data_IF_846635507480
#
_entry.id   IF_846635507480
#
_cell.length_a   1.000
_cell.length_b   1.000
_cell.length_c   1.000
_cell.angle_alpha   90.00
_cell.angle_beta   90.00
_cell.angle_gamma   90.00
#
_symmetry.space_group_name_H-M   'P 1'
#
loop_
_entity.id
_entity.type
_entity.pdbx_description
1 polymer ?
#
# COMPACT_ATOMS: atom_id res chain seq x y z
N UNK A 1 0.31 25.14 19.37
CA UNK A 1 -0.19 25.45 18.20
C UNK A 1 0.81 24.42 17.47
N UNK A 2 0.76 24.44 15.95
CA UNK A 2 1.41 23.96 15.47
C UNK A 2 2.68 24.43 14.92
N UNK A 3 4.02 23.45 14.62
CA UNK A 3 5.07 23.31 14.86
C UNK A 3 6.09 22.95 13.56
N UNK A 4 5.83 23.52 12.11
CA UNK A 4 6.47 22.92 11.39
C UNK A 4 7.82 22.93 10.68
N UNK A 5 8.80 22.98 11.57
CA UNK A 5 9.99 23.39 11.05
C UNK A 5 10.58 22.97 10.15
N UNK A 6 10.36 21.80 9.58
CA UNK A 6 11.00 20.97 8.53
C UNK A 6 12.35 20.34 9.17
N UNK A 7 11.89 18.28 8.99
CA UNK A 7 13.02 17.47 9.26
C UNK A 7 14.34 17.84 9.11
N UNK A 8 14.99 18.67 7.78
CA UNK A 8 15.73 19.30 7.70
C UNK A 8 16.25 20.31 8.22
N UNK A 9 15.81 20.95 8.94
CA UNK A 9 15.77 22.14 9.98
C UNK A 9 17.07 22.36 10.37
N UNK A 10 17.88 21.13 11.08
CA UNK A 10 18.44 21.50 12.21
C UNK A 10 17.71 21.84 13.57
N UNK A 11 16.48 21.73 13.54
CA UNK A 11 15.53 22.08 15.09
C UNK A 11 15.75 21.18 15.99
N UNK A 12 15.80 20.77 16.90
CA UNK A 12 15.75 20.33 17.92
C UNK A 12 14.82 20.80 19.32
N UNK A 13 13.77 19.34 19.23
CA UNK A 13 12.37 20.31 20.60
C UNK A 13 12.68 19.11 21.52
N UNK A 14 12.76 19.89 22.76
CA UNK A 14 12.86 19.45 23.73
C UNK A 14 10.83 19.93 24.72
N UNK A 15 10.61 18.54 25.09
CA UNK A 15 9.44 18.97 25.61
C UNK A 15 8.97 18.48 26.86
N UNK A 16 8.53 18.81 27.64
CA UNK A 16 8.70 18.34 29.32
C UNK A 16 7.41 19.16 29.55
N UNK A 17 6.64 17.86 30.58
CA UNK A 17 5.19 17.78 31.13
C UNK A 17 5.84 17.93 32.83
N UNK A 18 5.32 18.72 33.56
CA UNK A 18 5.51 19.21 34.90
C UNK A 18 5.84 18.10 35.60
N UNK A 19 5.14 16.76 35.21
CA UNK A 19 5.71 15.68 36.10
C UNK A 19 4.98 14.05 35.04
N UNK A 20 5.53 12.95 35.39
CA UNK A 20 5.84 11.97 34.40
C UNK A 20 4.14 11.83 34.03
N UNK A 21 3.10 12.15 34.83
CA UNK A 21 1.80 11.34 34.35
C UNK A 21 0.98 12.52 33.66
N UNK A 22 1.29 13.84 33.13
CA UNK A 22 1.06 14.93 32.56
C UNK A 22 1.09 14.49 31.24
N UNK A 23 0.61 15.26 30.60
CA UNK A 23 0.26 15.66 29.22
C UNK A 23 1.48 16.98 28.64
N UNK A 24 2.49 16.02 28.16
CA UNK A 24 3.72 17.20 27.46
C UNK A 24 3.29 17.94 26.27
N UNK A 25 2.57 17.70 25.67
CA UNK A 25 1.97 17.56 24.20
C UNK A 25 0.47 17.63 24.21
N UNK A 26 -0.45 18.11 24.24
CA UNK A 26 -1.99 18.23 24.46
C UNK A 26 -2.44 17.84 23.04
N UNK A 27 -3.92 17.27 22.74
CA UNK A 27 -4.25 17.21 21.58
C UNK A 27 -4.48 17.84 20.61
N UNK A 28 -4.50 17.26 19.28
CA UNK A 28 -4.77 17.96 17.75
C UNK A 28 -3.58 18.60 17.42
N UNK A 29 -2.44 18.28 17.70
CA UNK A 29 -0.91 19.20 17.77
C UNK A 29 -0.19 18.44 16.15
N UNK A 30 0.10 19.51 15.66
CA UNK A 30 1.58 18.65 14.79
C UNK A 30 2.86 19.32 15.04
N UNK A 31 3.57 18.43 15.07
CA UNK A 31 4.98 18.98 15.22
C UNK A 31 5.73 18.34 14.14
N UNK A 32 6.99 19.15 13.45
CA UNK A 32 7.97 18.82 12.38
C UNK A 32 9.03 19.27 13.00
N UNK A 33 10.53 18.77 13.12
CA UNK A 33 11.71 19.08 13.69
C UNK A 33 12.66 18.11 13.59
N UNK A 34 13.92 18.15 13.62
CA UNK A 34 14.86 17.24 12.97
C UNK A 34 15.22 16.47 14.19
N UNK A 35 14.65 16.80 15.49
CA UNK A 35 14.78 15.81 16.45
C UNK A 35 13.94 16.22 17.79
N UNK A 36 12.99 15.26 18.11
CA UNK A 36 12.17 15.53 19.19
C UNK A 36 12.59 14.79 20.24
N UNK A 37 12.51 15.35 21.76
CA UNK A 37 12.69 14.65 22.80
C UNK A 37 11.18 15.01 23.41
N UNK A 38 10.39 14.44 24.29
CA UNK A 38 9.26 14.04 24.99
C UNK A 38 9.04 13.71 26.20
N UNK A 39 8.87 14.25 27.23
CA UNK A 39 9.03 13.50 28.65
C UNK A 39 7.38 14.22 28.96
N UNK A 40 6.96 12.84 29.41
CA UNK A 40 5.31 13.21 29.97
C UNK A 40 4.48 12.52 28.38
N UNK A 41 3.15 12.01 28.76
CA UNK A 41 2.09 11.64 27.94
C UNK A 41 2.35 12.58 26.37
N UNK A 42 1.19 12.14 25.20
CA UNK A 42 1.07 12.30 23.92
C UNK A 42 -0.08 12.52 23.78
N UNK A 43 -1.25 13.83 23.98
CA UNK A 43 -3.00 13.76 23.21
C UNK A 43 -3.13 12.80 22.00
N UNK A 44 -4.33 12.79 22.40
CA UNK A 44 -5.06 12.61 21.12
C UNK A 44 -4.89 13.43 20.15
N UNK A 45 -4.87 12.68 18.62
CA UNK A 45 -4.45 13.20 17.37
C UNK A 45 -3.23 14.54 17.26
N UNK A 46 -2.29 13.75 17.65
CA UNK A 46 -1.16 14.39 17.52
C UNK A 46 -0.26 13.73 16.10
N UNK A 47 0.31 14.13 15.74
CA UNK A 47 1.15 13.89 14.25
C UNK A 47 2.80 14.47 14.98
N UNK A 48 3.73 13.71 14.87
CA UNK A 48 4.98 13.63 15.19
C UNK A 48 5.85 13.43 14.10
N UNK A 49 6.26 14.08 13.50
CA UNK A 49 7.59 14.05 12.31
C UNK A 49 8.92 14.76 12.66
N UNK A 50 10.05 13.68 12.59
CA UNK A 50 11.16 13.82 12.91
C UNK A 50 12.31 13.15 12.05
N UNK A 51 13.36 13.14 12.14
CA UNK A 51 14.29 12.02 12.11
C UNK A 51 14.38 11.36 13.14
N UNK A 52 14.93 11.61 14.42
CA UNK A 52 14.91 10.89 15.52
C UNK A 52 13.80 11.71 16.68
N UNK A 53 13.06 10.55 17.10
CA UNK A 53 11.73 10.81 18.11
C UNK A 53 12.07 10.18 19.59
N UNK A 54 12.23 10.83 20.67
CA UNK A 54 12.11 9.77 21.90
C UNK A 54 11.09 10.93 22.54
N UNK A 55 10.30 9.63 23.41
CA UNK A 55 8.77 9.75 24.12
C UNK A 55 9.40 8.92 25.80
N UNK A 56 9.72 9.42 26.38
CA UNK A 56 9.48 9.14 27.62
C UNK A 56 8.08 9.10 28.24
N UNK A 57 7.27 8.93 27.67
CA UNK A 57 5.83 8.05 28.45
C UNK A 57 4.34 7.57 27.52
N UNK A 58 3.55 8.09 27.36
CA UNK A 58 2.44 7.22 26.58
C UNK A 58 1.79 8.13 25.34
N UNK A 59 2.01 7.25 24.15
CA UNK A 59 0.90 7.93 23.24
C UNK A 59 -0.19 7.17 23.16
N UNK A 60 -1.42 8.51 22.76
CA UNK A 60 -2.52 8.06 22.89
C UNK A 60 -2.86 7.19 21.50
N UNK A 61 -3.85 6.29 21.36
CA UNK A 61 -3.95 5.38 20.42
C UNK A 61 -4.43 6.55 18.61
N UNK A 62 -4.98 7.22 18.54
CA UNK A 62 -5.20 8.58 17.82
C UNK A 62 -4.38 8.83 17.11
N UNK A 63 -2.47 8.88 17.44
CA UNK A 63 -2.01 9.49 17.32
C UNK A 63 -0.81 8.91 16.48
N UNK A 64 0.07 9.80 15.80
CA UNK A 64 0.85 9.14 14.58
C UNK A 64 2.50 9.51 14.74
N UNK A 65 3.01 8.34 14.66
CA UNK A 65 4.84 9.28 14.77
C UNK A 65 5.25 8.66 13.26
N UNK A 66 6.08 9.40 12.65
CA UNK A 66 7.01 9.43 11.50
C UNK A 66 8.64 9.74 11.78
N UNK A 67 9.27 8.58 11.90
CA UNK A 67 10.62 8.89 12.18
C UNK A 67 11.72 8.07 11.11
N UNK A 68 13.25 8.31 11.10
CA UNK A 68 14.11 7.30 10.80
C UNK A 68 14.08 6.50 11.88
N UNK A 69 14.41 6.91 13.10
CA UNK A 69 14.25 6.14 14.89
C UNK A 69 13.18 6.70 15.78
N UNK A 70 12.59 5.90 16.46
CA UNK A 70 11.33 6.17 17.28
C UNK A 70 11.95 5.61 18.64
N UNK A 71 11.95 5.79 19.76
CA UNK A 71 12.11 5.19 21.05
C UNK A 71 11.04 5.85 21.70
N UNK A 72 9.95 5.15 22.67
CA UNK A 72 8.74 5.27 23.06
C UNK A 72 8.53 4.46 24.39
N UNK A 73 8.04 4.50 25.37
CA UNK A 73 7.94 3.95 26.01
C UNK A 73 6.86 2.90 26.36
N UNK A 74 5.27 3.93 26.08
CA UNK A 74 4.25 3.42 25.67
C UNK A 74 4.04 3.37 24.52
N UNK A 75 3.88 2.95 23.59
CA UNK A 75 3.28 3.32 22.31
C UNK A 75 1.71 2.48 22.42
N UNK A 76 0.71 3.35 21.67
CA UNK A 76 -0.65 2.77 21.78
C UNK A 76 -1.31 2.92 19.91
N UNK A 77 -0.10 4.19 19.62
CA UNK A 77 -0.89 4.61 18.52
C UNK A 77 -0.38 4.09 17.18
N UNK A 78 -0.01 5.09 16.17
CA UNK A 78 0.27 4.38 15.06
C UNK A 78 2.23 4.99 14.77
N UNK A 79 2.97 4.23 14.56
CA UNK A 79 4.36 4.67 14.09
C UNK A 79 4.85 3.94 12.68
N UNK A 80 5.96 5.55 12.24
CA UNK A 80 6.20 4.92 10.64
C UNK A 80 7.48 4.92 11.26
N UNK A 81 8.52 4.04 11.10
CA UNK A 81 9.80 4.25 11.66
C UNK A 81 10.98 3.41 10.50
N UNK A 82 11.96 3.81 10.70
CA UNK A 82 13.17 2.78 9.96
C UNK A 82 13.26 2.09 11.03
N UNK A 83 13.67 2.54 12.52
CA UNK A 83 14.23 1.85 13.26
C UNK A 83 13.27 1.87 14.54
N UNK A 84 12.42 1.16 15.06
CA UNK A 84 11.27 1.68 15.95
C UNK A 84 12.21 0.82 17.58
N UNK A 85 12.00 1.38 18.79
CA UNK A 85 12.33 0.72 20.09
C UNK A 85 11.01 1.53 20.65
N UNK A 86 10.56 -0.13 21.74
CA UNK A 86 9.56 0.44 22.48
C UNK A 86 9.56 -0.69 23.73
N UNK A 87 9.10 0.01 24.84
CA UNK A 87 9.16 -1.27 26.24
C UNK A 87 7.67 -1.98 26.38
N UNK A 88 6.40 -0.79 25.76
CA UNK A 88 5.16 -1.66 25.78
C UNK A 88 4.23 -0.94 24.61
N UNK A 89 4.15 -2.12 24.03
CA UNK A 89 3.31 -1.96 22.82
C UNK A 89 1.79 -2.43 22.58
N UNK A 90 0.94 -1.93 22.79
CA UNK A 90 -0.41 -1.98 23.34
C UNK A 90 -1.13 -1.30 22.23
N UNK A 91 -1.91 -2.47 21.56
CA UNK A 91 -3.00 -2.46 20.92
C UNK A 91 -2.83 -1.62 19.68
N UNK A 92 -1.58 -1.15 19.21
CA UNK A 92 -0.44 -0.14 17.96
C UNK A 92 -0.46 -0.78 17.10
N UNK A 93 0.00 0.06 16.25
CA UNK A 93 0.16 -0.25 14.55
C UNK A 93 1.41 0.43 14.45
N UNK A 94 2.80 -0.64 14.09
CA UNK A 94 3.74 -0.44 13.78
C UNK A 94 4.55 -1.01 12.29
N UNK A 95 4.73 0.42 11.61
CA UNK A 95 5.37 -0.33 10.11
C UNK A 95 7.39 0.30 10.21
N UNK A 96 7.74 -1.04 10.21
CA UNK A 96 9.33 -0.11 10.70
C UNK A 96 10.15 -1.18 9.74
N UNK A 97 11.48 -0.79 9.49
CA UNK A 97 12.49 -1.85 8.94
C UNK A 97 12.93 -2.80 9.77
N UNK A 98 13.50 -2.58 11.53
CA UNK A 98 13.65 -3.12 12.68
C UNK A 98 12.68 -2.84 13.55
N UNK A 99 12.32 -3.85 14.39
CA UNK A 99 11.80 -3.51 15.60
C UNK A 99 12.04 -4.09 16.96
N UNK A 100 12.82 -3.21 18.19
CA UNK A 100 13.06 -4.02 19.05
C UNK A 100 11.92 -3.59 20.37
N UNK A 101 11.10 -4.69 21.24
CA UNK A 101 9.91 -3.98 21.79
C UNK A 101 10.36 -4.98 23.43
N UNK A 102 10.20 -4.48 24.23
CA UNK A 102 10.33 -5.43 25.52
C UNK A 102 8.72 -6.10 25.63
N UNK A 103 7.41 -5.34 25.89
CA UNK A 103 6.46 -6.34 25.56
C UNK A 103 5.40 -5.58 24.61
N UNK A 104 4.94 -6.95 24.11
CA UNK A 104 3.70 -6.59 23.12
C UNK A 104 1.76 -7.01 23.81
N UNK A 105 1.02 -6.43 23.59
CA UNK A 105 -0.20 -6.92 23.68
C UNK A 105 -1.28 -6.93 22.52
N UNK A 106 -1.67 -7.51 21.58
CA UNK A 106 -3.00 -7.29 20.97
C UNK A 106 -2.77 -6.06 19.62
N UNK A 107 -0.91 -6.19 19.08
CA UNK A 107 -0.19 -5.06 18.70
C UNK A 107 -0.40 -5.78 17.24
N UNK A 108 -0.48 -4.79 16.21
CA UNK A 108 0.04 -5.07 14.69
C UNK A 108 1.21 -4.44 14.11
N UNK A 109 2.25 -5.18 13.47
CA UNK A 109 4.24 -4.79 13.30
C UNK A 109 3.82 -5.24 12.03
N UNK A 110 4.58 -4.70 11.34
CA UNK A 110 4.88 -5.06 10.20
C UNK A 110 6.73 -4.66 10.21
N UNK A 111 7.56 -5.31 10.14
CA UNK A 111 9.31 -5.10 9.94
C UNK A 111 9.76 -5.84 8.70
N UNK A 112 11.00 -5.91 8.81
CA UNK A 112 11.79 -6.71 8.54
C UNK A 112 12.27 -7.56 9.31
N UNK A 113 12.90 -6.62 10.49
CA UNK A 113 13.25 -8.00 11.80
C UNK A 113 12.26 -7.40 12.72
N UNK A 114 11.86 -8.26 13.12
CA UNK A 114 11.06 -8.53 14.87
C UNK A 114 11.82 -8.71 15.92
N UNK A 115 12.12 -8.08 17.17
CA UNK A 115 12.75 -8.99 18.47
C UNK A 115 12.00 -8.60 19.62
N UNK A 116 11.27 -8.79 20.11
CA UNK A 116 10.67 -9.16 21.27
C UNK A 116 10.99 -9.65 22.32
N UNK A 117 10.66 -9.51 23.29
CA UNK A 117 11.34 -9.95 25.12
C UNK A 117 10.33 -10.47 25.79
N UNK A 118 8.98 -10.29 25.47
CA UNK A 118 7.65 -11.04 26.39
C UNK A 118 6.63 -10.50 25.06
N UNK A 119 5.61 -11.78 24.68
CA UNK A 119 4.82 -11.50 23.68
C UNK A 119 3.79 -12.16 24.69
N UNK A 120 2.43 -11.12 24.66
CA UNK A 120 1.51 -11.25 24.99
C UNK A 120 0.41 -11.46 24.18
N UNK A 121 -0.85 -11.79 24.39
CA UNK A 121 -2.19 -12.08 23.73
C UNK A 121 -2.25 -11.16 22.42
N UNK A 122 -3.02 -11.78 21.05
CA UNK A 122 -3.29 -11.34 20.51
C UNK A 122 -2.42 -10.44 19.21
N UNK A 123 -1.25 -10.67 19.47
CA UNK A 123 -0.44 -9.80 18.57
C UNK A 123 -0.60 -10.62 16.40
N UNK A 124 -0.35 -9.68 16.14
CA UNK A 124 -0.12 -9.90 15.08
C UNK A 124 1.22 -9.40 13.93
N UNK A 125 2.21 -10.39 13.69
CA UNK A 125 3.78 -9.65 13.34
C UNK A 125 4.35 -10.22 12.03
N UNK A 126 3.84 -9.50 11.12
CA UNK A 126 4.19 -9.57 9.56
C UNK A 126 6.07 -8.93 9.55
N UNK A 127 6.49 -10.19 9.32
CA UNK A 127 8.11 -9.86 8.48
C UNK A 127 8.15 -10.71 7.57
N UNK A 128 9.42 -10.08 7.43
CA UNK A 128 10.42 -10.10 5.80
C UNK A 128 11.40 -11.35 5.69
N UNK A 129 12.00 -11.16 7.09
CA UNK A 129 13.58 -11.53 7.46
C UNK A 129 13.49 -12.15 8.49
N UNK A 130 13.50 -11.84 9.57
CA UNK A 130 13.22 -12.58 10.92
C UNK A 130 12.38 -12.02 12.36
N UNK A 131 11.97 -13.37 12.68
CA UNK A 131 11.22 -12.73 14.11
C UNK A 131 11.76 -13.67 15.38
N UNK A 132 12.39 -12.53 16.19
CA UNK A 132 12.83 -13.59 17.17
C UNK A 132 11.83 -12.92 18.67
N UNK A 133 11.36 -14.27 19.05
CA UNK A 133 10.63 -13.90 20.79
C UNK A 133 11.56 -14.72 21.99
N UNK A 134 11.70 -13.62 23.00
CA UNK A 134 12.16 -14.49 23.82
C UNK A 134 11.20 -15.30 24.65
N UNK A 135 10.23 -14.78 25.07
CA UNK A 135 9.04 -15.33 26.13
C UNK A 135 7.82 -15.40 25.15
N UNK A 136 6.78 -16.28 24.93
CA UNK A 136 5.56 -16.03 24.05
C UNK A 136 4.37 -16.72 25.67
N UNK A 137 4.30 -15.41 26.54
CA UNK A 137 3.39 -15.56 27.46
C UNK A 137 2.01 -15.88 27.15
N UNK A 138 1.47 -15.10 25.94
CA UNK A 138 -0.08 -15.30 25.89
C UNK A 138 0.00 -16.18 24.69
N UNK A 139 -2.05 -16.00 24.30
CA UNK A 139 -1.83 -16.68 23.11
C UNK A 139 -2.85 -15.97 21.89
N UNK A 140 -3.21 -16.32 21.08
CA UNK A 140 -3.82 -16.06 19.83
C UNK A 140 -3.19 -15.09 18.53
N UNK A 141 -1.49 -15.47 19.20
CA UNK A 141 -0.49 -14.68 18.22
C UNK A 141 -0.47 -15.23 16.79
N UNK A 142 -0.23 -14.37 15.75
CA UNK A 142 -0.24 -14.46 14.69
C UNK A 142 1.86 -14.68 14.23
N UNK A 143 2.28 -15.32 13.93
CA UNK A 143 3.53 -15.27 12.80
C UNK A 143 3.15 -15.10 11.55
N UNK A 144 3.68 -13.95 11.08
CA UNK A 144 3.05 -13.47 9.44
C UNK A 144 3.92 -13.58 8.88
N UNK A 145 4.65 -14.35 8.26
CA UNK A 145 5.75 -14.60 6.66
C UNK A 145 4.95 -13.73 5.92
N UNK A 146 5.66 -12.90 5.18
CA UNK A 146 5.30 -11.61 4.66
C UNK A 146 6.20 -10.88 3.78
N UNK A 147 6.18 -11.10 2.92
CA UNK A 147 7.52 -10.63 1.82
C UNK A 147 7.24 -8.55 1.95
N UNK A 148 6.03 -8.52 1.74
CA UNK A 148 6.09 -6.92 2.12
C UNK A 148 6.08 -6.47 3.51
N UNK A 149 6.23 -7.35 4.66
CA UNK A 149 6.67 -7.41 5.84
C UNK A 149 7.67 -5.73 6.31
N UNK A 150 8.30 -5.82 5.27
CA UNK A 150 9.21 -4.29 5.78
C UNK A 150 8.71 -3.16 5.16
N UNK A 151 8.94 -2.18 5.74
CA UNK A 151 8.25 -0.06 5.30
C UNK A 151 8.62 0.00 3.86
N UNK A 152 9.71 -0.35 3.21
CA UNK A 152 9.98 -0.17 2.22
C UNK A 152 9.22 -0.89 1.18
N UNK A 153 9.31 -2.50 1.43
CA UNK A 153 8.10 -3.26 0.41
C UNK A 153 6.55 -2.85 0.35
N UNK A 154 6.47 -2.34 2.12
CA UNK A 154 4.84 -1.74 1.86
C UNK A 154 4.79 -0.66 0.90
N UNK A 155 5.60 0.39 1.35
CA UNK A 155 6.06 2.13 0.40
C UNK A 155 5.31 1.03 -0.91
N UNK A 156 6.42 0.74 -1.65
CA UNK A 156 6.58 -0.24 -3.13
C UNK A 156 5.03 -1.00 -3.33
N UNK A 157 4.65 -1.65 -2.16
CA UNK A 157 2.80 -2.33 -2.67
C UNK A 157 2.07 -1.03 -2.90
N UNK A 158 1.62 0.26 -2.07
CA UNK A 158 1.27 0.87 -1.74
C UNK A 158 1.06 1.79 -3.20
N UNK A 159 2.26 2.46 -3.78
CA UNK A 159 2.59 2.43 -4.63
C UNK A 159 2.11 1.66 -5.88
N UNK A 160 1.76 0.66 -6.38
CA UNK A 160 2.17 -0.33 -7.19
C UNK A 160 0.28 -0.23 -7.02
N UNK A 161 -0.66 -0.56 -5.90
CA UNK A 161 -1.98 -0.40 -5.77
C UNK A 161 -2.51 0.77 -6.37
N UNK A 162 -2.14 2.15 -5.96
CA UNK A 162 -2.43 2.97 -6.63
C UNK A 162 -2.43 3.32 -7.82
N UNK A 163 -1.34 2.53 -8.69
CA UNK A 163 -0.73 2.63 -10.22
C UNK A 163 -1.99 1.73 -10.74
N UNK A 164 -1.82 0.75 -9.97
CA UNK A 164 -2.72 -0.67 -10.90
C UNK A 164 -4.72 -0.05 -10.77
N UNK A 165 -5.14 1.02 -9.61
CA UNK A 165 -6.70 1.60 -9.39
C UNK A 165 -6.51 2.46 -10.78
N UNK A 166 -5.43 3.43 -10.45
CA UNK A 166 -5.79 4.23 -11.49
C UNK A 166 -5.53 3.58 -13.39
N UNK A 167 -5.06 2.27 -13.58
CA UNK A 167 -5.24 1.67 -14.82
C UNK A 167 -6.01 1.31 -14.90
N UNK A 168 -6.70 0.30 -13.46
CA UNK A 168 -8.52 0.14 -14.19
C UNK A 168 -9.80 0.99 -14.08
N UNK A 169 -9.64 2.17 -13.71
CA UNK A 169 -10.10 3.27 -14.27
C UNK A 169 -10.18 3.49 -15.62
N UNK A 170 -8.69 3.98 -16.12
CA UNK A 170 -8.85 3.87 -17.07
C UNK A 170 -9.24 3.10 -18.38
N UNK A 171 -8.79 1.23 -17.91
CA UNK A 171 -9.28 0.61 -18.80
C UNK A 171 -10.96 0.25 -19.01
N UNK A 172 -11.85 0.88 -17.78
CA UNK A 172 -13.00 0.63 -17.82
C UNK A 172 -13.75 2.02 -18.69
N UNK A 173 -13.10 3.14 -18.87
CA UNK A 173 -13.40 4.13 -19.34
C UNK A 173 -13.44 4.00 -20.90
N UNK A 174 -12.00 2.95 -21.56
CA UNK A 174 -11.47 2.76 -22.96
C UNK A 174 -12.60 1.73 -23.11
N UNK A 175 -13.02 0.92 -22.28
CA UNK A 175 -13.58 -0.44 -22.89
C UNK A 175 -15.10 0.24 -23.32
N UNK A 176 -15.50 0.74 -21.88
CA UNK A 176 -17.08 1.51 -22.35
C UNK A 176 -17.09 2.61 -24.12
N UNK A 177 -15.85 3.28 -24.36
CA UNK A 177 -15.56 3.83 -25.27
C UNK A 177 -15.73 2.72 -26.01
N UNK A 178 -14.82 1.91 -26.46
CA UNK A 178 -15.29 0.86 -27.38
C UNK A 178 -16.23 -0.15 -27.60
N UNK A 179 -16.75 -0.55 -26.63
CA UNK A 179 -18.52 -1.00 -26.88
C UNK A 179 -19.00 0.31 -27.47
N UNK A 180 -19.40 1.30 -27.20
CA UNK A 180 -19.94 1.84 -27.47
C UNK A 180 -20.09 2.30 -29.39
N UNK A 181 -18.39 2.36 -29.75
CA UNK A 181 -18.31 2.85 -30.96
C UNK A 181 -18.27 1.61 -31.96
N UNK A 182 -18.34 0.29 -31.42
CA UNK A 182 -18.35 -0.71 -31.92
C UNK A 182 -19.79 -1.25 -32.37
N UNK A 183 -20.78 -0.58 -31.56
CA UNK A 183 -22.34 -0.52 -31.65
C UNK A 183 -22.18 0.11 -32.71
N UNK A 184 -21.97 1.32 -32.88
CA UNK A 184 -21.90 2.57 -34.31
C UNK A 184 -21.52 1.60 -35.19
N UNK A 185 -20.53 1.06 -35.71
CA UNK A 185 -19.87 0.51 -36.53
C UNK A 185 -20.74 -0.57 -36.77
N UNK A 186 -21.50 -1.38 -35.81
CA UNK A 186 -22.44 -2.38 -36.38
C UNK A 186 -23.67 -2.16 -36.97
N UNK A 187 -24.19 -1.12 -36.62
CA UNK A 187 -25.15 0.01 -36.62
C UNK A 187 -25.08 0.50 -38.26
N UNK A 188 -24.15 0.80 -38.65
CA UNK A 188 -23.70 1.52 -40.14
C UNK A 188 -23.68 0.36 -40.98
N UNK A 189 -22.95 -0.70 -40.73
CA UNK A 189 -22.33 -1.69 -41.33
C UNK A 189 -22.90 -2.38 -42.58
N UNK A 190 -24.42 -2.49 -42.77
CA UNK A 190 -25.20 -2.87 -43.74
C UNK A 190 -24.92 -2.06 -44.45
N UNK A 191 -24.96 -0.48 -44.36
CA UNK A 191 -24.94 0.85 -45.68
C UNK A 191 -23.55 0.53 -46.10
N UNK A 192 -22.11 0.19 -45.19
CA UNK A 192 -21.14 -0.01 -45.82
C UNK A 192 -21.19 -1.16 -46.82
N UNK A 193 -20.80 -2.22 -46.42
CA UNK A 193 -21.51 -3.42 -47.47
C UNK A 193 -21.93 -2.82 -48.65
N UNK A 194 -23.13 -2.16 -48.44
CA UNK A 194 -23.57 -1.68 -50.06
C UNK A 194 -22.88 -0.74 -50.53
N UNK A 195 -22.10 0.05 -49.81
CA UNK A 195 -21.72 0.98 -50.60
C UNK A 195 -19.88 0.55 -51.04
N UNK A 196 -19.39 -0.60 -50.38
CA UNK A 196 -18.43 -1.44 -50.73
C UNK A 196 -18.33 -2.13 -52.08
N UNK A 197 -19.66 -3.20 -52.63
CA UNK A 197 -20.38 -3.76 -53.38
C UNK A 197 -20.65 -3.14 -54.78
N UNK A 198 -20.69 -1.96 -54.16
CA UNK A 198 -21.58 -0.96 -55.47
C UNK A 198 -20.79 -0.41 -56.76
N UNK A 199 -21.11 -0.82 -57.67
CA UNK A 199 -19.57 0.36 -58.93
C UNK A 199 -19.94 1.67 -58.62
N UNK A 200 -18.78 2.79 -59.32
CA UNK A 200 -18.54 3.38 -58.47
C UNK A 200 -19.63 4.87 -59.26
N UNK A 201 -20.32 4.55 -60.52
CA UNK A 201 -21.61 5.30 -60.67
C UNK A 201 -22.90 5.48 -59.25
N UNK A 202 -22.99 3.99 -58.93
CA UNK A 202 -23.90 3.86 -57.87
C UNK A 202 -23.26 4.54 -56.68
N UNK A 203 -22.15 4.33 -56.73
CA UNK A 203 -21.56 5.17 -55.13
C UNK A 203 -21.74 5.99 -55.69
N UNK A 204 -21.50 6.85 -56.15
CA UNK A 204 -21.08 8.69 -56.07
C UNK A 204 -22.80 9.11 -56.32
N UNK A 205 -23.94 7.89 -56.54
CA UNK A 205 -25.17 8.65 -56.77
C UNK A 205 -25.84 8.65 -55.03
N UNK A 206 -25.28 7.59 -54.24
CA UNK A 206 -25.25 6.87 -52.94
C UNK A 206 -24.98 7.91 -51.84
N UNK A 207 -23.73 8.49 -52.27
CA UNK A 207 -23.12 9.71 -51.66
C UNK A 207 -23.57 10.51 -51.50
N UNK A 208 -24.22 11.45 -52.43
CA UNK A 208 -25.36 12.70 -52.23
C UNK A 208 -25.98 12.50 -51.64
N UNK A 209 -26.87 11.37 -50.89
CA UNK A 209 -27.58 11.78 -49.75
C UNK A 209 -27.27 11.99 -48.54
N UNK A 210 -27.43 12.75 -47.73
CA UNK A 210 -27.02 13.36 -46.56
C UNK A 210 -26.82 12.45 -45.48
N UNK A 211 -28.34 11.45 -45.48
CA UNK A 211 -28.38 10.31 -44.73
C UNK A 211 -26.85 8.95 -44.65
N UNK A 212 -26.60 9.34 -46.37
CA UNK A 212 -25.30 8.44 -45.97
C UNK A 212 -24.05 8.39 -46.00
N UNK A 213 -23.96 10.04 -46.42
CA UNK A 213 -22.76 10.60 -46.05
C UNK A 213 -22.34 10.92 -44.58
N UNK A 214 -23.51 11.18 -43.77
CA UNK A 214 -23.18 11.50 -42.49
C UNK A 214 -22.81 9.64 -42.05
N UNK A 215 -23.57 8.59 -42.19
CA UNK A 215 -23.52 7.26 -41.91
C UNK A 215 -21.88 6.90 -42.01
N UNK A 216 -21.62 7.41 -43.25
CA UNK A 216 -19.87 7.23 -44.00
C UNK A 216 -19.19 7.86 -42.82
N UNK A 217 -19.31 9.05 -42.66
CA UNK A 217 -18.80 9.36 -41.57
C UNK A 217 -18.40 9.12 -40.50
N UNK A 218 -19.32 9.00 -39.95
CA UNK A 218 -19.40 8.54 -38.38
C UNK A 218 -18.98 6.99 -37.96
N UNK A 219 -19.16 6.05 -39.62
CA UNK A 219 -18.40 4.76 -39.39
C UNK A 219 -16.70 4.79 -39.60
N UNK A 220 -16.61 5.78 -40.10
CA UNK A 220 -14.76 6.11 -40.12
C UNK A 220 -14.07 6.68 -39.47
N UNK A 221 -15.19 7.58 -38.47
CA UNK A 221 -14.63 8.07 -37.30
C UNK A 221 -14.61 7.29 -36.84
N UNK A 222 -15.07 6.19 -36.29
CA UNK A 222 -15.93 5.05 -35.12
C UNK A 222 -14.35 4.02 -35.53
N UNK A 223 -14.13 3.85 -36.84
CA UNK A 223 -13.00 2.55 -37.13
C UNK A 223 -11.47 3.24 -36.22
N UNK A 224 -11.58 4.59 -36.86
CA UNK A 224 -10.26 5.14 -36.73
C UNK A 224 -9.89 5.49 -35.31
N UNK A 225 -11.53 5.95 -34.46
CA UNK A 225 -11.28 5.96 -33.31
C UNK A 225 -10.75 4.53 -32.31
N UNK A 226 -11.45 3.85 -32.79
CA UNK A 226 -11.07 2.06 -32.26
C UNK A 226 -9.70 1.81 -32.13
N UNK A 227 -9.31 1.77 -33.35
CA UNK A 227 -8.00 1.63 -33.55
C UNK A 227 -7.35 2.43 -32.41
N UNK A 228 -7.09 3.34 -32.43
CA UNK A 228 -6.92 4.36 -31.32
C UNK A 228 -6.95 3.95 -30.28
N UNK A 229 -8.41 3.12 -29.46
CA UNK A 229 -8.65 2.43 -28.64
C UNK A 229 -7.44 1.29 -27.90
N UNK A 230 -7.87 0.20 -29.61
CA UNK A 230 -7.21 -0.58 -29.35
C UNK A 230 -5.69 -0.47 -29.03
N UNK A 231 -4.30 0.46 -29.47
CA UNK A 231 -3.53 0.59 -28.93
C UNK A 231 -3.58 1.17 -27.97
N UNK A 232 -4.35 2.02 -27.13
CA UNK A 232 -4.12 2.10 -25.65
C UNK A 232 -4.49 1.23 -25.00
N UNK A 233 -5.65 0.10 -25.22
CA UNK A 233 -5.91 -1.07 -24.56
C UNK A 233 -4.19 -2.21 -24.43
N UNK A 234 -3.75 -2.15 -25.32
CA UNK A 234 -2.53 -3.26 -24.93
C UNK A 234 -1.31 -2.00 -24.27
N UNK A 235 -0.92 -0.87 -25.04
CA UNK A 235 -0.28 -0.59 -23.79
C UNK A 235 -0.73 -0.44 -22.35
N UNK A 236 -1.90 -0.39 -22.34
CA UNK A 236 -2.57 -0.48 -20.33
C UNK A 236 -2.20 -1.31 -19.88
N UNK A 237 -2.39 -2.93 -21.06
CA UNK A 237 -1.83 -3.88 -20.68
C UNK A 237 -0.85 -4.53 -19.93
N UNK A 238 0.31 -4.07 -20.46
CA UNK A 238 1.50 -3.54 -20.70
C UNK A 238 2.09 -3.47 -19.47
N UNK A 239 1.34 -1.91 -19.13
CA UNK A 239 1.72 -1.46 -18.14
C UNK A 239 1.85 -2.15 -16.57
N UNK A 240 -0.12 -3.08 -17.02
CA UNK A 240 -0.43 -3.63 -15.81
C UNK A 240 0.08 -4.88 -15.52
N UNK A 241 1.14 -5.64 -16.70
CA UNK A 241 1.68 -6.68 -16.46
C UNK A 241 3.22 -6.26 -15.89
N UNK A 242 3.66 -5.23 -16.54
CA UNK A 242 4.85 -4.98 -15.69
C UNK A 242 4.76 -4.40 -14.13
N UNK A 243 3.76 -3.91 -13.41
CA UNK A 243 3.96 -3.85 -12.41
C UNK A 243 2.85 -5.20 -11.46
N UNK A 244 2.72 -6.00 -12.11
CA UNK A 244 2.29 -7.27 -11.13
C UNK A 244 3.91 -8.36 -11.34
N UNK A 245 4.33 -8.44 -12.29
CA UNK A 245 6.12 -8.66 -12.35
C UNK A 245 6.87 -8.04 -11.35
N UNK A 246 6.66 -6.70 -11.08
CA UNK A 246 7.42 -6.21 -9.80
C UNK A 246 6.82 -6.83 -8.82
N UNK A 247 5.40 -6.85 -8.21
CA UNK A 247 5.20 -7.25 -6.87
C UNK A 247 5.44 -8.46 -6.82
N UNK A 248 5.52 -9.48 -8.21
CA UNK A 248 5.84 -11.31 -7.85
C UNK A 248 6.91 -11.03 -7.59
N UNK A 249 7.90 -10.42 -7.96
CA UNK A 249 9.46 -10.41 -7.96
C UNK A 249 9.80 -10.20 -6.13
N UNK A 250 9.22 -9.03 -6.09
CA UNK A 250 9.56 -8.65 -4.08
C UNK A 250 9.18 -10.12 -3.58
N UNK A 251 7.90 -10.39 -4.00
CA UNK A 251 7.13 -11.89 -3.11
C UNK A 251 8.29 -13.41 -3.51
N UNK A 252 8.71 -13.25 -4.40
CA UNK A 252 10.05 -14.56 -4.91
C UNK A 252 11.21 -14.00 -4.45
N UNK A 253 11.77 -13.16 -3.66
CA UNK A 253 12.52 -12.54 -3.71
C UNK A 253 13.00 -12.66 -1.83
N UNK A 254 11.38 -13.08 -1.60
CA UNK A 254 11.55 -13.42 -0.01
C UNK A 254 11.50 -14.94 0.13
N UNK A 255 13.10 -15.06 0.68
CA UNK A 255 13.82 -16.07 1.05
C UNK A 255 14.38 -16.64 1.85
N UNK A 256 14.36 -17.67 2.79
CA UNK A 256 14.92 -17.56 4.25
C UNK A 256 14.80 -16.64 5.33
N UNK A 257 13.04 -16.27 5.62
CA UNK A 257 12.84 -15.98 6.62
C UNK A 257 12.56 -16.67 7.79
N UNK A 258 12.78 -16.30 8.96
CA UNK A 258 12.51 -17.78 10.26
C UNK A 258 11.91 -16.62 11.44
N UNK A 259 11.03 -17.66 11.92
CA UNK A 259 10.72 -17.59 13.27
C UNK A 259 11.24 -18.38 14.38
N UNK A 260 12.01 -17.65 15.74
CA UNK A 260 12.86 -18.37 16.70
C UNK A 260 12.02 -17.97 17.92
N UNK A 261 12.11 -18.75 19.02
CA UNK A 261 11.40 -18.30 20.09
C UNK A 261 12.46 -19.69 21.25
N UNK A 262 12.66 -18.70 22.41
CA UNK A 262 13.70 -19.34 23.60
C UNK A 262 12.52 -20.48 24.02
N UNK A 263 11.05 -20.12 24.41
CA UNK A 263 10.08 -21.34 24.44
C UNK A 263 9.53 -21.62 23.76
N UNK A 264 8.58 -22.82 23.89
CA UNK A 264 7.54 -23.13 22.79
C UNK A 264 6.28 -22.62 23.07
N UNK A 265 5.70 -22.31 21.71
CA UNK A 265 4.26 -22.07 21.91
C UNK A 265 3.29 -22.61 22.48
N UNK A 266 2.74 -21.78 23.29
CA UNK A 266 1.44 -21.86 24.16
C UNK A 266 0.15 -22.24 23.02
N UNK A 267 -0.88 -22.84 23.31
CA UNK A 267 -1.99 -23.33 22.60
C UNK A 267 -2.71 -21.90 21.88
N UNK A 268 -3.07 -21.95 20.54
CA UNK A 268 -3.75 -21.18 19.86
C UNK A 268 -2.86 -19.56 19.29
N UNK A 269 -1.57 -20.27 19.34
CA UNK A 269 -0.46 -19.29 18.64
C UNK A 269 -0.33 -19.85 17.19
N UNK A 270 -0.14 -19.31 16.10
CA UNK A 270 -0.41 -19.89 14.40
C UNK A 270 0.70 -18.96 13.80
N UNK A 271 1.27 -19.96 12.85
CA UNK A 271 2.44 -19.65 11.66
C UNK A 271 1.46 -19.41 10.86
N UNK A 272 1.86 -18.66 9.94
CA UNK A 272 1.41 -18.29 8.44
C UNK A 272 2.17 -17.94 7.60
N UNK A 273 2.08 -18.44 6.41
CA UNK A 273 2.77 -18.41 5.25
C UNK A 273 1.84 -17.54 3.85
N UNK A 274 1.76 -15.87 4.31
CA UNK A 274 1.38 -15.11 3.79
C UNK A 274 1.81 -14.67 2.19
N UNK A 275 0.70 -15.12 0.96
CA UNK A 275 1.14 -14.90 -0.31
C UNK A 275 0.17 -13.86 -0.88
N UNK A 276 0.58 -13.04 -1.60
CA UNK A 276 -0.56 -12.14 -2.32
C UNK A 276 -0.69 -12.54 -3.64
N UNK A 277 0.45 -13.33 -4.47
CA UNK A 277 0.08 -13.44 -5.42
C UNK A 277 0.51 -15.20 -6.09
N UNK A 278 -0.07 -15.39 -6.57
CA UNK A 278 0.27 -17.44 -6.80
C UNK A 278 2.07 -17.36 -7.26
N UNK A 279 2.50 -18.43 -6.94
CA UNK A 279 4.23 -18.94 -7.57
C UNK A 279 3.85 -19.33 -8.30
N UNK A 280 4.28 -18.26 -9.89
CA UNK A 280 4.10 -19.07 -11.19
C UNK A 280 4.90 -20.10 -11.13
N UNK A 281 4.10 -21.14 -10.67
CA UNK A 281 4.61 -22.47 -11.13
C UNK A 281 4.84 -22.79 -12.25
N UNK A 282 5.69 -23.28 -12.94
CA UNK A 282 6.27 -23.83 -14.54
C UNK A 282 4.91 -24.64 -14.94
N UNK A 283 3.74 -24.31 -14.79
CA UNK A 283 3.16 -24.70 -15.72
C UNK A 283 2.22 -24.53 -16.92
N UNK A 284 2.91 -24.71 -18.23
CA UNK A 284 2.49 -24.45 -19.42
C UNK A 284 1.06 -24.95 -19.00
N UNK A 285 0.06 -24.10 -19.51
CA UNK A 285 -1.38 -24.20 -19.73
C UNK A 285 -2.15 -23.20 -20.35
N UNK A 286 -2.38 -22.37 -21.22
CA UNK A 286 -3.62 -22.14 -21.74
C UNK A 286 -4.32 -21.34 -20.91
N UNK A 287 -5.32 -20.14 -21.70
CA UNK A 287 -5.15 -19.93 -22.89
C UNK A 287 -4.67 -18.57 -23.36
#
# INVERSE_FOLDING_TARGET
PNLLGGVESGLALEIQAKDELSDAIDSNLILEASVINIKGNVGKNVILVAKEITIEGQIHPESYVYANKARITNHKGVCYAKEFECKYLERAKVYANSVKVEASAGSVVYAKEIALEKLKSDNKLYFSKQCWIDEVDGNGNRFIFYAFGGRENQEELKIAKQKLNALGLKSKKIIAQHQSLNHLVKNHQAIMEKLKNATEEIKRSLMQQESVKDAYSEFMFALKRLKILKAQMLELQKINNECYAKLISIENSFQHASVMTKNPFKQENIVIYHRNYPKVSNSTAML
#
